data_IF_334059765042
#
_entry.id   IF_334059765042
#
_cell.length_a   1.000
_cell.length_b   1.000
_cell.length_c   1.000
_cell.angle_alpha   90.00
_cell.angle_beta   90.00
_cell.angle_gamma   90.00
#
_symmetry.space_group_name_H-M   'P 1'
#
loop_
_entity.id
_entity.type
_entity.pdbx_description
1 polymer ?
#
# COMPACT_ATOMS: atom_id res chain seq x y z
N UNK A 1 2.49 -11.03 5.31
CA UNK A 1 2.73 -10.45 4.25
C UNK A 1 3.29 -11.39 2.68
N UNK A 2 4.22 -11.45 2.86
CA UNK A 2 5.03 -12.24 1.65
C UNK A 2 4.04 -13.49 1.13
N UNK A 3 4.10 -14.50 2.14
CA UNK A 3 2.98 -15.40 1.77
C UNK A 3 1.53 -15.09 0.59
N UNK A 4 1.09 -13.99 1.62
CA UNK A 4 -0.29 -13.31 0.72
C UNK A 4 -0.05 -12.12 -0.33
N UNK A 5 1.05 -12.21 -0.80
CA UNK A 5 1.50 -11.34 -1.80
C UNK A 5 2.13 -12.18 -2.90
N UNK A 6 3.00 -13.30 -2.36
CA UNK A 6 3.25 -14.44 -3.62
C UNK A 6 2.06 -15.41 -4.44
N UNK A 7 0.98 -15.38 -3.76
CA UNK A 7 -0.51 -15.89 -3.69
C UNK A 7 -0.96 -14.59 -4.72
N UNK A 8 -1.09 -13.73 -4.43
CA UNK A 8 -1.65 -12.82 -5.31
C UNK A 8 -0.83 -12.62 -6.74
N UNK A 9 0.38 -12.99 -6.68
CA UNK A 9 0.99 -12.89 -7.87
C UNK A 9 0.34 -13.78 -9.13
N UNK A 10 0.66 -15.65 -7.81
CA UNK A 10 0.41 -16.87 -8.97
C UNK A 10 -1.46 -16.89 -9.30
N UNK A 11 -1.85 -15.87 -8.76
CA UNK A 11 -3.62 -15.95 -8.86
C UNK A 11 -3.44 -14.19 -10.24
N UNK A 12 -2.96 -13.86 -10.22
CA UNK A 12 -3.27 -12.57 -11.26
C UNK A 12 -4.10 -11.65 -10.58
N UNK A 13 -4.31 -11.56 -9.36
CA UNK A 13 -5.13 -10.91 -8.61
C UNK A 13 -5.17 -9.86 -9.35
N UNK A 14 -6.61 -8.94 -9.38
CA UNK A 14 -6.58 -7.36 -9.42
C UNK A 14 -6.11 -6.68 -8.20
N UNK A 15 -6.28 -7.17 -6.88
CA UNK A 15 -6.12 -6.22 -5.87
C UNK A 15 -5.73 -7.27 -4.40
N UNK A 16 -4.89 -6.64 -3.89
CA UNK A 16 -4.41 -7.61 -2.30
C UNK A 16 -4.34 -6.41 -1.32
N UNK A 17 -5.07 -6.66 -0.44
CA UNK A 17 -5.53 -5.40 0.35
C UNK A 17 -4.72 -6.54 1.90
N UNK A 18 -3.70 -5.70 2.66
CA UNK A 18 -3.08 -5.33 3.52
C UNK A 18 -3.81 -5.09 4.53
N UNK A 19 -4.52 -5.77 5.99
CA UNK A 19 -4.97 -5.00 6.89
C UNK A 19 -3.88 -4.98 8.10
N UNK A 20 -3.78 -4.14 8.51
CA UNK A 20 -2.47 -3.58 9.60
C UNK A 20 -3.47 -2.78 10.98
N UNK A 21 -2.81 -2.40 11.67
CA UNK A 21 -2.97 -1.53 13.25
C UNK A 21 -2.90 -0.33 12.90
N UNK A 22 -2.72 0.58 11.50
CA UNK A 22 -2.24 1.32 11.15
C UNK A 22 -3.47 2.39 9.75
N UNK A 23 -3.47 3.37 9.46
CA UNK A 23 -4.28 4.26 8.70
C UNK A 23 -3.19 4.31 7.09
N UNK A 24 -2.11 3.89 7.03
CA UNK A 24 -1.25 3.82 6.08
C UNK A 24 -0.18 4.68 6.11
N UNK A 25 0.65 5.17 5.08
CA UNK A 25 1.66 5.60 5.38
C UNK A 25 1.47 7.09 5.28
N UNK A 26 1.92 7.53 6.21
CA UNK A 26 1.47 9.32 6.55
C UNK A 26 2.95 9.82 6.17
N UNK A 27 2.69 11.06 5.83
CA UNK A 27 3.94 12.35 5.11
C UNK A 27 4.36 12.62 6.32
N UNK A 28 3.56 12.93 7.38
CA UNK A 28 4.09 13.14 8.79
C UNK A 28 3.35 12.41 10.02
N UNK A 29 4.13 11.55 10.62
CA UNK A 29 3.75 10.83 11.43
C UNK A 29 3.04 11.54 12.53
N UNK A 30 3.39 12.83 12.64
CA UNK A 30 2.29 14.03 13.61
C UNK A 30 1.00 14.33 13.40
N UNK A 31 0.64 14.41 11.84
CA UNK A 31 -0.49 14.56 11.20
C UNK A 31 -1.36 13.62 10.67
N UNK A 32 -2.27 13.30 10.93
CA UNK A 32 -3.50 11.65 10.30
C UNK A 32 -3.64 12.29 9.19
N UNK A 33 -4.27 13.89 9.47
CA UNK A 33 -4.59 14.34 7.60
C UNK A 33 -3.42 14.39 6.08
N UNK A 34 -2.04 14.11 6.97
CA UNK A 34 -0.87 14.03 5.94
C UNK A 34 -0.96 12.06 5.39
N UNK A 35 -2.19 11.84 5.36
CA UNK A 35 -1.88 10.11 4.30
C UNK A 35 -1.74 10.44 2.87
N UNK A 36 -1.15 9.35 2.46
CA UNK A 36 -0.67 9.19 1.41
C UNK A 36 -1.64 8.22 0.23
N UNK A 37 -2.44 8.84 -0.06
CA UNK A 37 -3.42 7.81 -0.81
C UNK A 37 -2.57 6.77 -1.94
N UNK A 38 -1.56 7.82 -2.21
CA UNK A 38 -0.90 6.79 -3.89
C UNK A 38 0.61 6.44 -3.53
N UNK A 39 1.13 5.45 -3.60
CA UNK A 39 2.51 5.27 -3.85
C UNK A 39 3.21 4.23 -5.00
N UNK A 40 3.81 4.68 -5.42
CA UNK A 40 4.90 3.77 -6.64
C UNK A 40 5.98 3.23 -5.83
N UNK A 41 6.84 2.21 -6.11
CA UNK A 41 8.15 1.53 -6.60
C UNK A 41 9.12 3.31 -5.84
N UNK A 42 8.80 3.96 -7.08
CA UNK A 42 9.75 5.55 -6.85
C UNK A 42 9.84 6.14 -5.72
N UNK A 43 8.20 6.43 -5.40
CA UNK A 43 7.65 7.29 -4.33
C UNK A 43 8.23 6.21 -2.90
N UNK A 44 8.06 4.89 -2.84
CA UNK A 44 8.35 4.80 -1.55
C UNK A 44 10.13 4.92 -1.55
N UNK A 45 10.80 4.51 -2.56
CA UNK A 45 12.29 4.24 -2.43
C UNK A 45 13.05 5.75 -1.62
N UNK A 46 12.11 6.95 -2.37
CA UNK A 46 12.29 8.41 -1.84
C UNK A 46 12.06 8.04 -0.81
N UNK A 47 10.66 8.30 -0.56
CA UNK A 47 9.89 8.32 1.17
C UNK A 47 10.52 7.38 1.99
N UNK A 48 11.71 6.54 1.77
CA UNK A 48 12.21 5.72 2.90
C UNK A 48 13.75 6.05 2.88
N UNK A 49 14.38 6.89 1.84
CA UNK A 49 15.47 7.33 1.63
C UNK A 49 15.45 8.88 2.66
N UNK A 50 14.41 9.51 2.11
CA UNK A 50 13.91 10.31 3.22
C UNK A 50 13.88 10.42 4.79
N UNK A 51 13.82 8.83 5.03
CA UNK A 51 13.51 8.71 6.72
C UNK A 51 11.87 8.51 6.87
N UNK A 52 11.18 9.47 6.13
CA UNK A 52 9.36 9.06 6.00
C UNK A 52 9.16 7.54 6.74
N UNK A 53 9.54 7.20 5.49
CA UNK A 53 9.36 5.32 5.60
C UNK A 53 9.80 5.00 6.28
N UNK A 54 9.91 4.03 7.75
CA UNK A 54 11.19 3.67 8.63
C UNK A 54 10.53 2.31 9.16
N UNK A 55 11.43 1.82 9.87
CA UNK A 55 10.75 0.56 10.89
C UNK A 55 9.98 -0.87 10.23
N UNK A 56 8.88 -1.03 11.06
CA UNK A 56 8.45 -2.25 10.32
C UNK A 56 7.09 -1.53 8.74
N UNK A 57 7.07 -0.69 8.43
CA UNK A 57 6.63 -0.12 7.18
C UNK A 57 7.17 -0.54 6.06
N UNK A 58 8.49 -0.57 6.51
CA UNK A 58 9.65 -1.54 4.86
C UNK A 58 9.25 -2.58 4.66
N UNK A 59 9.25 -3.58 5.67
CA UNK A 59 8.50 -5.05 5.23
C UNK A 59 7.50 -5.26 4.59
N UNK A 60 6.58 -4.38 4.64
CA UNK A 60 5.02 -4.45 4.65
C UNK A 60 5.35 -3.83 3.02
N UNK A 61 5.29 -2.49 2.85
CA UNK A 61 5.81 -1.51 1.28
C UNK A 61 6.68 -2.86 0.35
N UNK A 62 7.91 -3.34 0.86
CA UNK A 62 8.66 -4.56 0.42
C UNK A 62 7.25 -5.61 -0.23
N UNK A 63 6.31 -5.95 0.38
CA UNK A 63 5.49 -7.00 0.27
C UNK A 63 4.51 -6.54 -0.88
N UNK A 64 3.73 -5.09 -0.91
CA UNK A 64 3.33 -4.66 -1.80
C UNK A 64 3.65 -4.57 -3.51
N UNK A 65 5.59 -3.87 -2.64
CA UNK A 65 6.29 -3.82 -4.54
C UNK A 65 6.12 -4.76 -5.08
N UNK A 66 6.28 -6.00 -4.10
CA UNK A 66 6.59 -7.43 -4.81
C UNK A 66 5.59 -7.80 -5.37
N UNK A 67 3.81 -7.84 -4.83
CA UNK A 67 2.80 -7.89 -5.16
C UNK A 67 2.79 -7.33 -7.03
N UNK A 68 2.95 -6.16 -6.98
CA UNK A 68 2.73 -5.16 -7.87
C UNK A 68 4.15 -5.36 -9.19
N UNK A 69 5.27 -5.98 -8.52
CA UNK A 69 5.66 -6.13 -9.89
C UNK A 69 5.87 -7.25 -10.55
N UNK A 70 5.18 -8.20 -9.53
CA UNK A 70 4.81 -9.19 -10.08
C UNK A 70 3.42 -9.41 -11.13
N UNK A 71 2.96 -8.18 -11.21
CA UNK A 71 1.89 -8.22 -12.24
C UNK A 71 -0.23 -8.34 -11.21
N UNK A 72 -0.15 -8.04 -9.97
CA UNK A 72 -0.92 -7.19 -9.10
C UNK A 72 -1.50 -5.91 -9.63
N UNK A 73 -2.61 -5.47 -10.07
CA UNK A 73 -2.60 -3.97 -10.24
C UNK A 73 -2.40 -3.59 -9.41
N UNK A 74 -3.09 -3.44 -7.83
CA UNK A 74 -2.38 -2.69 -6.76
C UNK A 74 -2.44 -3.40 -5.84
N UNK A 75 -1.79 -2.78 -4.66
CA UNK A 75 -1.79 -3.65 -3.25
C UNK A 75 -2.50 -2.22 -2.54
N UNK A 76 -2.78 -3.16 -1.63
CA UNK A 76 -3.45 -1.64 -0.83
C UNK A 76 -3.02 -2.09 0.90
N UNK A 77 -2.31 -0.97 1.95
CA UNK A 77 -2.35 -0.58 3.17
C UNK A 77 -3.25 -0.39 4.00
N UNK A 78 -4.37 -1.46 5.13
CA UNK A 78 -5.48 -0.35 5.23
C UNK A 78 -5.57 -0.65 6.48
N UNK A 79 -6.46 -0.09 7.32
CA UNK A 79 -6.50 0.02 9.12
C UNK A 79 -8.04 -1.12 9.80
N UNK A 80 -7.43 -2.14 9.46
CA UNK A 80 -7.93 -3.44 10.03
C UNK A 80 -9.32 -3.04 11.12
N UNK A 81 -8.80 -2.25 11.86
CA UNK A 81 -9.66 -2.00 12.92
C UNK A 81 -10.79 -0.91 12.83
N UNK A 82 -11.00 -0.14 11.33
CA UNK A 82 -12.30 0.54 11.18
C UNK A 82 -13.11 -0.28 10.37
N UNK A 83 -14.14 -0.49 11.05
CA UNK A 83 -15.49 -1.31 10.68
C UNK A 83 -15.68 -1.09 9.04
N UNK A 84 -16.37 -2.21 8.48
CA UNK A 84 -16.16 -2.15 6.59
C UNK A 84 -14.73 -1.47 6.42
N UNK A 85 -13.60 -1.58 6.63
CA UNK A 85 -12.82 -0.99 6.17
C UNK A 85 -12.23 -1.62 4.61
N UNK A 86 -12.62 -2.73 4.26
CA UNK A 86 -12.72 -3.10 2.90
C UNK A 86 -13.82 -2.75 2.02
N UNK A 87 -15.16 -2.53 2.44
CA UNK A 87 -15.83 -2.13 1.96
C UNK A 87 -15.45 -1.07 1.27
N UNK A 88 -15.21 -0.26 2.20
CA UNK A 88 -14.70 1.71 2.29
C UNK A 88 -13.91 1.43 1.24
N UNK A 89 -12.74 0.81 1.11
CA UNK A 89 -11.63 0.70 -0.13
C UNK A 89 -11.94 0.73 -1.15
N UNK A 90 -13.02 -0.39 -1.46
CA UNK A 90 -13.28 -1.05 -2.93
C UNK A 90 -14.80 -0.10 -3.30
N UNK A 91 -15.69 0.43 -2.64
CA UNK A 91 -16.65 0.99 -3.10
C UNK A 91 -16.54 2.80 -3.16
N UNK A 92 -15.52 3.20 -2.47
CA UNK A 92 -15.31 4.77 -2.32
C UNK A 92 -14.22 5.44 -2.96
N UNK A 93 -14.57 6.41 -3.34
CA UNK A 93 -13.81 7.73 -4.99
C UNK A 93 -12.41 7.51 -3.89
N UNK A 94 -12.32 8.30 -2.31
CA UNK A 94 -11.80 8.38 -1.76
C UNK A 94 -10.45 7.78 -0.93
N UNK A 95 -10.69 6.19 -1.20
CA UNK A 95 -9.97 5.56 -0.39
C UNK A 95 -9.91 5.39 0.95
N UNK A 96 -9.56 4.49 1.72
CA UNK A 96 -9.24 4.97 3.26
C UNK A 96 -8.18 4.60 3.66
N UNK A 97 -7.25 3.87 2.89
CA UNK A 97 -5.73 3.93 3.22
C UNK A 97 -4.66 4.48 2.43
N UNK A 98 -3.64 3.50 1.97
CA UNK A 98 -2.27 3.92 0.75
C UNK A 98 -2.53 2.64 -0.24
N UNK A 99 -2.54 2.87 -1.44
CA UNK A 99 -2.41 2.18 -2.65
C UNK A 99 -0.88 2.40 -3.00
N UNK A 100 -0.44 1.10 -3.36
CA UNK A 100 0.66 0.81 -4.28
C UNK A 100 0.31 -0.06 -5.16
N UNK A 101 1.17 0.93 -6.52
CA UNK A 101 0.61 0.95 -7.95
C UNK A 101 2.08 0.75 -8.64
N UNK A 102 2.20 0.18 -9.71
CA UNK A 102 3.77 -0.15 -10.48
C UNK A 102 3.69 1.70 -10.84
N UNK A 103 5.13 2.12 -11.47
CA UNK A 103 5.73 2.89 -11.41
C UNK A 103 4.98 3.32 -13.20
N UNK A 104 3.71 4.74 -13.24
CA UNK A 104 4.08 4.28 -14.58
C UNK A 104 5.49 4.42 -15.76
N UNK A 105 5.11 3.09 -17.05
CA UNK A 105 6.05 3.65 -17.80
C UNK A 105 5.90 4.36 -18.87
N UNK A 106 6.49 5.52 -19.18
CA UNK A 106 6.92 6.67 -19.96
C UNK A 106 6.40 5.98 -21.17
N UNK A 107 5.32 6.36 -21.63
CA UNK A 107 5.34 5.77 -23.38
C UNK A 107 5.51 6.97 -24.17
#
# INVERSE_FOLDING_TARGET
DTAASALAVALKAEKILFLTDIAGVLQNPADPESLIATLTPATVAQLTSDGVISGGMIPKLESCMHAVAGGVAAAHILDGRLAHVTLLELLTDTGVGTMVIADEVAS
#
